data_IF_650834000798
#
_entry.id   IF_650834000798
#
_cell.length_a   1.000
_cell.length_b   1.000
_cell.length_c   1.000
_cell.angle_alpha   90.00
_cell.angle_beta   90.00
_cell.angle_gamma   90.00
#
_symmetry.space_group_name_H-M   'P 1'
#
loop_
_entity.id
_entity.type
_entity.pdbx_description
1 polymer ?
#
# COMPACT_ATOMS: atom_id res chain seq x y z
N UNK A 1 2.70 16.07 -16.65
CA UNK A 1 2.48 14.82 -15.61
C UNK A 1 4.02 14.19 -15.67
N UNK A 2 4.58 14.04 -14.82
CA UNK A 2 6.20 13.16 -14.20
C UNK A 2 5.80 12.08 -13.33
N UNK A 3 6.29 10.89 -13.85
CA UNK A 3 5.86 9.83 -12.96
C UNK A 3 7.59 9.55 -12.35
N UNK A 4 7.67 9.73 -11.14
CA UNK A 4 9.43 9.20 -10.74
C UNK A 4 9.09 8.62 -9.61
N UNK A 5 10.68 7.16 -9.92
CA UNK A 5 11.06 5.92 -9.04
C UNK A 5 12.12 6.12 -8.79
N UNK A 6 12.68 5.69 -7.69
CA UNK A 6 14.13 5.46 -7.60
C UNK A 6 14.59 4.11 -7.80
N UNK A 7 13.66 3.27 -8.15
CA UNK A 7 13.55 1.60 -8.57
C UNK A 7 13.89 0.68 -6.86
N UNK A 8 14.07 1.31 -5.66
CA UNK A 8 14.31 0.84 -4.48
C UNK A 8 13.26 -0.46 -4.11
N UNK A 9 11.75 -0.19 -4.33
CA UNK A 9 10.80 -1.28 -4.25
C UNK A 9 9.97 -1.50 -5.03
N UNK A 10 10.64 -1.84 -6.35
CA UNK A 10 9.25 -2.52 -7.44
C UNK A 10 8.30 -3.45 -7.03
N UNK A 11 6.99 -2.59 -6.97
CA UNK A 11 5.99 -4.00 -6.79
C UNK A 11 6.49 -4.68 -5.39
N UNK A 12 6.17 -6.23 -5.51
CA UNK A 12 6.78 -7.28 -4.82
C UNK A 12 8.28 -8.19 -5.65
N UNK A 13 8.74 -7.25 -5.97
CA UNK A 13 10.12 -7.89 -6.39
C UNK A 13 11.47 -7.35 -5.69
N UNK A 14 11.11 -5.92 -5.18
CA UNK A 14 12.13 -5.47 -4.23
C UNK A 14 12.79 -4.42 -5.32
N UNK A 15 14.32 -4.02 -4.83
CA UNK A 15 15.21 -3.07 -5.12
C UNK A 15 15.75 -3.61 -6.68
N UNK A 16 15.14 -2.63 -7.92
CA UNK A 16 15.63 -3.18 -9.20
C UNK A 16 16.72 -1.68 -9.61
N UNK A 17 16.97 -0.67 -8.91
CA UNK A 17 17.89 0.06 -8.98
C UNK A 17 17.36 0.90 -10.49
N UNK A 18 18.34 1.11 -11.68
CA UNK A 18 17.46 1.69 -13.02
C UNK A 18 16.68 0.86 -13.70
N UNK A 19 16.80 -0.29 -13.50
CA UNK A 19 15.90 -1.25 -14.10
C UNK A 19 14.88 -0.95 -14.06
N UNK A 20 13.99 -0.37 -12.79
CA UNK A 20 12.92 0.24 -12.18
C UNK A 20 12.06 1.27 -13.39
N UNK A 21 12.58 1.66 -14.17
CA UNK A 21 12.52 2.76 -15.24
C UNK A 21 11.18 2.73 -16.24
N UNK A 22 10.99 1.01 -16.53
CA UNK A 22 9.79 0.45 -16.87
C UNK A 22 8.28 1.27 -16.12
N UNK A 23 8.40 0.86 -14.70
CA UNK A 23 7.67 1.43 -13.84
C UNK A 23 6.57 2.74 -14.24
N UNK A 24 7.74 3.74 -14.03
CA UNK A 24 7.27 5.26 -15.47
C UNK A 24 6.83 5.33 -16.34
N UNK A 25 6.97 4.53 -17.01
CA UNK A 25 6.69 4.57 -18.90
C UNK A 25 5.20 3.36 -18.84
N UNK A 26 5.17 2.63 -17.73
CA UNK A 26 3.85 2.01 -17.98
C UNK A 26 3.03 2.82 -17.15
N UNK A 27 3.23 3.53 -15.79
CA UNK A 27 2.02 4.42 -15.54
C UNK A 27 1.43 5.43 -16.29
N UNK A 28 2.68 5.93 -17.22
CA UNK A 28 2.51 7.02 -17.89
C UNK A 28 1.64 6.70 -19.31
N UNK A 29 2.00 5.27 -19.59
CA UNK A 29 1.22 4.86 -20.93
C UNK A 29 -0.48 4.65 -20.56
N UNK A 30 -0.80 3.92 -19.16
CA UNK A 30 -2.29 3.93 -18.16
C UNK A 30 -2.87 5.90 -18.26
N UNK A 31 -1.97 6.58 -17.93
CA UNK A 31 -2.34 7.69 -18.03
C UNK A 31 -2.95 8.11 -19.23
N UNK A 32 -2.20 7.85 -20.46
CA UNK A 32 -2.94 8.18 -21.67
C UNK A 32 -3.86 7.33 -22.41
N UNK A 33 -3.82 5.98 -21.99
CA UNK A 33 -4.51 5.53 -22.39
C UNK A 33 -6.25 5.32 -21.73
N UNK A 34 -5.96 5.49 -20.05
CA UNK A 34 -7.19 5.45 -19.57
C UNK A 34 -7.96 6.72 -19.07
N UNK A 35 -7.17 7.62 -19.08
CA UNK A 35 -7.54 9.12 -18.49
C UNK A 35 -6.99 10.09 -19.63
N UNK A 36 -6.79 9.40 -20.94
CA UNK A 36 -6.98 10.52 -22.02
C UNK A 36 -5.87 11.60 -22.00
N UNK A 37 -4.82 11.31 -21.16
CA UNK A 37 -3.70 12.74 -20.83
C UNK A 37 -2.74 12.27 -22.69
N UNK A 38 -2.42 13.86 -23.02
CA UNK A 38 -1.81 14.05 -23.51
C UNK A 38 -0.25 13.47 -23.82
N UNK A 39 0.12 12.50 -24.34
CA UNK A 39 1.54 12.05 -24.42
C UNK A 39 2.68 12.94 -24.45
N UNK A 40 2.57 13.70 -24.99
CA UNK A 40 3.60 14.99 -24.97
C UNK A 40 3.90 15.55 -23.70
N UNK A 41 2.62 15.54 -22.50
CA UNK A 41 2.97 16.01 -21.20
C UNK A 41 3.01 15.33 -20.25
N UNK A 42 3.46 13.76 -21.13
CA UNK A 42 3.83 13.16 -19.98
C UNK A 42 5.14 12.66 -19.76
N UNK A 43 6.22 12.43 -18.23
CA UNK A 43 7.79 12.03 -18.77
C UNK A 43 7.84 10.98 -17.67
N UNK A 44 8.25 10.20 -17.95
CA UNK A 44 9.35 9.03 -16.91
C UNK A 44 10.25 9.51 -16.40
N UNK A 45 10.74 9.52 -15.13
CA UNK A 45 11.55 10.00 -14.69
C UNK A 45 12.11 8.28 -13.60
N UNK A 46 13.75 8.23 -14.15
CA UNK A 46 14.40 7.71 -12.70
C UNK A 46 15.64 8.19 -12.21
N UNK A 47 15.12 8.29 -10.83
CA UNK A 47 16.44 8.71 -9.89
C UNK A 47 17.50 7.79 -9.23
N UNK A 48 18.47 7.44 -10.49
CA UNK A 48 19.35 6.44 -9.46
C UNK A 48 20.39 7.57 -8.62
N UNK A 49 20.12 6.48 -7.51
CA UNK A 49 21.10 7.09 -6.33
C UNK A 49 21.94 5.48 -6.39
N UNK A 50 22.08 4.44 -6.95
CA UNK A 50 22.61 3.50 -6.78
C UNK A 50 21.73 2.27 -6.46
N UNK A 51 22.00 0.96 -5.70
CA UNK A 51 20.99 -0.30 -5.46
C UNK A 51 21.58 -0.81 -4.84
N UNK A 52 21.10 -1.28 -3.87
CA UNK A 52 21.20 -2.33 -2.44
C UNK A 52 21.52 -3.71 -2.80
N UNK A 53 20.96 -4.11 -4.11
CA UNK A 53 20.80 -5.44 -5.04
C UNK A 53 22.29 -5.66 -5.28
N UNK A 54 22.79 -6.53 -4.73
CA UNK A 54 23.69 -7.34 -4.75
C UNK A 54 24.31 -7.90 -6.28
N UNK A 55 23.29 -8.71 -6.90
CA UNK A 55 23.05 -9.24 -8.16
C UNK A 55 23.10 -8.49 -9.11
N UNK A 56 22.69 -7.13 -9.19
CA UNK A 56 22.83 -6.17 -9.87
C UNK A 56 24.10 -5.72 -10.19
N UNK A 57 24.40 -4.93 -8.79
CA UNK A 57 25.96 -5.11 -8.70
C UNK A 57 27.04 -5.98 -9.13
N UNK A 58 26.54 -6.87 -9.18
CA UNK A 58 27.70 -8.06 -9.53
C UNK A 58 27.44 -8.21 -11.14
N UNK A 59 25.96 -7.82 -11.85
CA UNK A 59 25.40 -8.48 -13.25
C UNK A 59 26.99 -7.41 -14.47
N UNK A 60 27.27 -7.64 -15.24
CA UNK A 60 27.81 -6.91 -16.30
C UNK A 60 27.20 -5.91 -17.29
N UNK A 61 25.40 -6.55 -17.22
CA UNK A 61 24.75 -5.88 -17.84
C UNK A 61 24.02 -5.20 -17.50
N UNK A 62 24.44 -4.56 -16.06
CA UNK A 62 23.74 -3.45 -15.64
C UNK A 62 23.57 -1.89 -15.53
N UNK A 63 22.85 -1.49 -16.16
CA UNK A 63 23.17 -0.18 -16.83
C UNK A 63 23.36 1.50 -15.62
N UNK A 64 22.90 0.99 -14.54
CA UNK A 64 22.89 1.95 -13.36
C UNK A 64 24.16 2.22 -12.68
N UNK A 65 24.46 3.56 -11.65
CA UNK A 65 25.19 3.21 -10.73
C UNK A 65 25.80 2.40 -10.22
N UNK A 66 26.90 1.71 -10.32
CA UNK A 66 27.41 0.43 -9.43
C UNK A 66 28.05 0.50 -7.92
N UNK A 67 26.96 0.95 -7.10
CA UNK A 67 27.66 1.54 -5.74
C UNK A 67 25.95 1.30 -4.80
N UNK A 68 26.32 1.12 -3.59
CA UNK A 68 25.13 0.71 -2.74
C UNK A 68 24.19 2.41 -2.69
N UNK A 69 23.10 2.27 -2.47
CA UNK A 69 22.05 3.96 -2.44
C UNK A 69 22.90 4.65 -1.45
N UNK A 70 22.23 5.61 -1.98
CA UNK A 70 23.11 6.98 -1.49
C UNK A 70 21.58 6.69 -0.50
N UNK A 71 21.81 7.70 1.03
CA UNK A 71 21.28 7.82 1.83
C UNK A 71 21.02 9.33 2.36
N UNK A 72 20.06 9.55 3.53
CA UNK A 72 20.32 11.25 4.36
C UNK A 72 20.31 12.21 4.08
N UNK A 73 21.23 13.26 4.03
CA UNK A 73 21.02 14.60 3.48
C UNK A 73 21.32 14.72 1.93
N UNK A 74 22.17 13.70 1.64
CA UNK A 74 22.67 13.91 0.03
C UNK A 74 21.72 13.58 -0.90
N UNK A 75 20.81 12.22 -0.28
CA UNK A 75 19.25 11.88 -1.02
C UNK A 75 18.52 12.82 -0.76
N UNK A 76 18.38 13.42 0.38
CA UNK A 76 17.19 14.44 0.45
C UNK A 76 17.48 15.47 -0.66
N UNK A 77 18.84 16.33 -0.54
CA UNK A 77 19.07 17.49 -1.17
C UNK A 77 19.21 16.80 -2.87
N UNK A 78 19.17 15.88 -3.35
CA UNK A 78 18.61 15.19 -4.76
C UNK A 78 17.30 15.55 -4.88
N UNK A 79 16.34 15.14 -4.23
CA UNK A 79 15.25 15.07 -3.79
C UNK A 79 14.31 16.41 -4.43
N UNK A 80 15.07 17.23 -3.22
CA UNK A 80 14.42 18.36 -3.67
C UNK A 80 14.91 19.84 -4.48
N UNK A 81 15.87 19.25 -5.01
CA UNK A 81 16.37 19.86 -6.61
C UNK A 81 15.82 19.36 -7.23
N UNK A 82 15.55 17.92 -7.45
CA UNK A 82 14.70 17.55 -8.29
C UNK A 82 13.83 18.33 -8.26
N UNK A 83 12.54 18.31 -7.19
CA UNK A 83 11.26 19.24 -7.45
C UNK A 83 11.04 20.80 -7.30
N UNK A 84 12.29 20.96 -7.10
CA UNK A 84 12.52 23.02 -7.72
C UNK A 84 12.75 22.88 -9.18
N UNK A 85 13.54 21.75 -9.53
CA UNK A 85 14.17 21.85 -11.19
C UNK A 85 12.72 21.29 -11.92
N UNK A 86 12.20 20.77 -11.97
CA UNK A 86 10.78 20.68 -12.40
C UNK A 86 9.60 21.62 -12.34
N UNK A 87 9.55 21.85 -11.26
CA UNK A 87 8.74 22.93 -10.91
C UNK A 87 8.89 24.57 -11.67
N UNK A 88 10.34 24.36 -11.84
CA UNK A 88 10.98 25.59 -12.09
C UNK A 88 10.97 25.75 -13.41
N UNK A 89 10.99 24.53 -14.27
CA UNK A 89 11.21 24.26 -15.79
C UNK A 89 9.96 24.26 -16.38
N UNK A 90 9.03 23.80 -15.78
CA UNK A 90 7.51 23.26 -16.40
C UNK A 90 6.41 23.54 -15.71
N UNK A 91 6.44 25.02 -14.47
CA UNK A 91 5.50 25.20 -13.74
C UNK A 91 5.19 24.48 -12.80
N UNK A 92 4.52 25.43 -11.44
CA UNK A 92 4.29 25.01 -10.32
C UNK A 92 3.33 23.95 -9.99
N UNK A 93 2.40 24.09 -11.09
CA UNK A 93 1.18 22.66 -11.56
C UNK A 93 1.15 21.83 -12.01
N UNK A 94 3.02 21.46 -12.11
CA UNK A 94 3.52 20.14 -12.55
C UNK A 94 2.86 19.08 -11.33
N UNK A 95 2.06 18.07 -12.09
CA UNK A 95 1.95 16.98 -11.61
C UNK A 95 3.40 15.84 -11.16
N UNK A 96 3.34 15.71 -9.89
CA UNK A 96 4.56 14.48 -10.11
C UNK A 96 4.31 13.60 -8.89
N UNK A 97 4.13 12.51 -9.78
CA UNK A 97 3.21 11.11 -9.07
C UNK A 97 4.95 10.59 -8.84
N UNK A 98 4.69 10.17 -7.58
CA UNK A 98 6.02 8.75 -7.01
C UNK A 98 5.40 7.60 -6.90
N UNK A 99 6.38 6.72 -7.51
CA UNK A 99 6.36 5.83 -7.45
C UNK A 99 7.23 4.51 -6.90
N UNK A 100 6.85 3.59 -6.62
CA UNK A 100 7.67 2.46 -5.97
C UNK A 100 8.95 2.68 -5.27
N UNK A 101 8.79 3.81 -4.52
CA UNK A 101 9.89 4.18 -3.14
C UNK A 101 9.79 3.39 -2.40
N UNK A 102 11.12 2.93 -1.75
CA UNK A 102 11.39 2.46 -0.40
C UNK A 102 10.48 3.42 0.80
N UNK A 103 10.07 2.05 1.65
CA UNK A 103 9.08 2.21 2.51
C UNK A 103 9.63 3.36 3.59
N UNK A 104 10.24 3.31 3.80
CA UNK A 104 11.32 4.24 4.82
C UNK A 104 11.19 5.82 3.84
N UNK A 105 10.95 5.86 2.65
CA UNK A 105 11.16 7.02 2.06
C UNK A 105 9.73 7.60 1.63
N UNK A 106 8.56 6.48 1.12
CA UNK A 106 7.48 6.92 0.05
C UNK A 106 6.83 7.94 1.19
N UNK A 107 6.25 7.29 2.37
CA UNK A 107 6.16 8.72 3.23
C UNK A 107 6.32 9.66 3.92
N UNK A 108 7.61 9.56 4.07
CA UNK A 108 8.63 10.64 3.94
C UNK A 108 8.61 11.68 3.37
N UNK A 109 8.80 11.24 1.69
CA UNK A 109 8.55 12.15 1.03
C UNK A 109 7.54 12.93 0.32
N UNK A 110 6.62 12.16 1.07
CA UNK A 110 4.78 12.27 0.70
C UNK A 110 4.73 13.63 1.57
N UNK A 111 5.06 13.18 3.09
CA UNK A 111 4.74 14.26 4.12
C UNK A 111 5.59 15.77 4.17
N UNK A 112 6.59 15.43 3.43
CA UNK A 112 7.88 16.94 3.09
C UNK A 112 7.19 16.95 1.68
N UNK A 113 6.09 16.93 0.81
CA UNK A 113 6.32 17.81 -0.43
C UNK A 113 4.63 17.56 -0.68
N UNK A 114 3.77 17.55 -0.18
CA UNK A 114 2.40 16.88 -0.10
C UNK A 114 2.13 18.40 -0.18
N UNK A 115 2.01 19.44 0.64
CA UNK A 115 1.44 20.62 0.95
C UNK A 115 2.26 21.77 0.35
N UNK A 116 3.17 21.27 -0.60
CA UNK A 116 4.15 22.26 -1.14
C UNK A 116 4.18 22.52 -2.93
N UNK A 117 3.86 21.26 -3.14
CA UNK A 117 3.94 20.92 -4.87
C UNK A 117 2.39 20.28 -5.40
N UNK A 118 2.10 20.21 -6.37
CA UNK A 118 1.31 19.65 -6.50
C UNK A 118 1.52 17.92 -6.63
N UNK A 119 1.94 17.25 -6.24
CA UNK A 119 2.62 15.65 -5.70
C UNK A 119 1.41 14.55 -4.86
N UNK A 120 1.25 13.98 -5.55
CA UNK A 120 1.02 12.91 -4.94
C UNK A 120 1.99 11.12 -4.95
N UNK A 121 1.57 9.87 -4.25
CA UNK A 121 2.08 8.78 -4.20
C UNK A 121 1.01 7.85 -4.32
N UNK A 122 1.01 7.42 -5.35
CA UNK A 122 0.04 6.37 -5.71
C UNK A 122 0.16 4.95 -4.73
N UNK A 123 1.21 4.91 -4.55
CA UNK A 123 1.26 3.44 -3.92
C UNK A 123 0.52 3.36 -2.59
N UNK A 124 0.45 4.61 -1.95
CA UNK A 124 0.01 5.44 -0.71
C UNK A 124 -1.59 5.50 -0.98
N UNK A 125 -1.78 6.77 -1.63
CA UNK A 125 -2.83 7.17 -2.26
C UNK A 125 -3.72 6.63 -3.20
N UNK A 126 -3.31 6.71 -4.34
CA UNK A 126 -3.54 5.38 -4.78
C UNK A 126 -4.46 3.86 -4.61
N UNK A 127 -3.56 3.65 -3.80
CA UNK A 127 -4.06 2.19 -3.39
C UNK A 127 -4.93 2.09 -2.28
N UNK A 128 -4.87 3.60 -1.40
CA UNK A 128 -5.92 3.29 -0.23
C UNK A 128 -7.65 4.01 -1.06
N UNK A 129 -7.40 4.95 -2.14
CA UNK A 129 -8.37 5.24 -2.79
C UNK A 129 -8.95 3.77 -3.25
N UNK A 130 -8.55 3.31 -4.07
CA UNK A 130 -9.40 1.91 -4.97
C UNK A 130 -9.65 1.40 -4.12
N UNK A 131 -8.97 0.82 -2.72
CA UNK A 131 -9.38 -0.21 -2.13
C UNK A 131 -10.65 0.46 -0.76
N UNK A 132 -10.76 1.47 -0.81
CA UNK A 132 -11.86 1.95 -0.05
C UNK A 132 -12.78 2.19 -0.84
N UNK A 133 -12.48 2.34 -2.13
CA UNK A 133 -13.85 2.52 -3.14
C UNK A 133 -14.48 1.35 -3.32
N UNK A 134 -13.69 -0.28 -3.89
CA UNK A 134 -13.66 -2.00 -3.38
C UNK A 134 -14.72 -1.63 -1.65
N UNK A 135 -14.29 -1.56 -0.87
CA UNK A 135 -15.00 -1.44 0.26
C UNK A 135 -16.33 -1.01 0.23
N UNK A 136 -16.34 0.43 -0.14
CA UNK A 136 -17.99 1.36 -0.04
C UNK A 136 -18.73 0.25 -1.33
N UNK A 137 -18.24 -0.68 -2.29
CA UNK A 137 -18.81 -1.38 -3.05
C UNK A 137 -19.07 -2.16 -2.16
N UNK A 138 -18.91 -3.10 -1.31
CA UNK A 138 -19.17 -4.15 -0.52
C UNK A 138 -20.14 -4.07 0.24
N UNK A 139 -20.37 -2.92 0.96
CA UNK A 139 -21.33 -1.70 1.69
C UNK A 139 -22.97 -2.43 1.32
N UNK A 140 -22.95 -2.20 -0.50
CA UNK A 140 -24.12 -2.44 -0.76
C UNK A 140 -24.49 -3.58 -0.62
N UNK A 141 -23.89 -4.50 -0.58
CA UNK A 141 -23.94 -6.23 -0.65
C UNK A 141 -24.47 -6.61 0.57
N UNK A 142 -23.26 -6.33 1.91
CA UNK A 142 -23.12 -6.45 3.20
C UNK A 142 -24.35 -5.57 4.15
N UNK A 143 -24.99 -4.44 3.34
CA UNK A 143 -26.11 -3.53 4.01
C UNK A 143 -25.29 -3.33 5.18
N UNK A 144 -24.30 -2.83 5.79
CA UNK A 144 -23.14 -1.92 6.96
C UNK A 144 -22.69 -1.26 6.13
N UNK A 145 -22.63 0.09 7.03
CA UNK A 145 -21.70 1.08 6.14
C UNK A 145 -20.52 0.80 7.23
N UNK A 146 -19.58 1.23 6.56
CA UNK A 146 -18.09 1.20 7.15
C UNK A 146 -18.00 0.96 8.74
N UNK A 147 -18.27 2.44 8.71
CA UNK A 147 -18.26 2.53 10.36
C UNK A 147 -18.95 1.50 11.25
N UNK A 148 -19.51 0.56 10.82
CA UNK A 148 -20.62 -0.35 11.50
C UNK A 148 -19.39 -1.73 11.67
N UNK A 149 -18.46 -1.55 11.33
CA UNK A 149 -17.64 -2.85 10.57
C UNK A 149 -16.06 -2.89 10.58
N UNK A 150 -15.79 -4.21 12.00
CA UNK A 150 -14.03 -4.40 12.13
C UNK A 150 -13.77 -4.78 10.52
N UNK A 151 -12.18 -4.19 10.35
CA UNK A 151 -11.15 -4.77 9.04
C UNK A 151 -9.94 -5.25 9.92
N UNK A 152 -9.26 -6.47 9.52
CA UNK A 152 -8.13 -6.86 9.54
C UNK A 152 -7.13 -6.66 8.57
N UNK A 153 -6.07 -5.89 9.09
CA UNK A 153 -4.77 -5.41 7.78
C UNK A 153 -3.94 -7.05 8.31
N UNK A 154 -3.74 -7.91 6.83
CA UNK A 154 -2.05 -8.73 7.20
C UNK A 154 -1.38 -7.57 6.25
N UNK A 155 -0.10 -7.31 6.92
CA UNK A 155 1.02 -5.96 6.50
C UNK A 155 0.39 -4.75 7.02
N UNK A 156 1.40 -4.12 7.63
CA UNK A 156 1.36 -2.68 8.24
C UNK A 156 2.43 -1.72 7.48
N UNK A 157 2.72 -2.20 5.82
CA UNK A 157 3.64 -1.23 5.13
C UNK A 157 3.15 -0.01 4.36
N UNK A 158 3.32 0.50 3.48
CA UNK A 158 2.88 1.56 2.84
C UNK A 158 1.22 1.49 2.41
N UNK A 159 0.95 1.04 1.49
CA UNK A 159 -0.42 0.33 1.52
C UNK A 159 -1.09 -0.21 2.15
N UNK A 160 -0.77 -0.66 3.07
CA UNK A 160 -2.02 -1.34 4.32
C UNK A 160 -2.11 0.30 5.13
N UNK A 161 -1.42 0.83 5.49
CA UNK A 161 -1.25 1.92 6.46
C UNK A 161 -1.90 3.02 5.71
N UNK A 162 -1.82 3.31 4.30
CA UNK A 162 -2.77 4.25 3.55
C UNK A 162 -4.22 3.81 3.66
N UNK A 163 -4.20 2.69 3.21
CA UNK A 163 -5.89 2.24 3.27
C UNK A 163 -6.32 2.12 4.32
N UNK A 164 -6.00 1.74 5.73
CA UNK A 164 -6.09 2.18 7.54
C UNK A 164 -6.90 3.74 7.39
N UNK A 165 -5.54 4.31 7.25
CA UNK A 165 -5.88 5.80 7.42
C UNK A 165 -7.08 6.74 6.40
N UNK A 166 -7.38 5.72 4.92
CA UNK A 166 -8.36 6.25 4.17
C UNK A 166 -9.55 5.94 5.03
N UNK A 167 -9.91 4.82 5.36
CA UNK A 167 -10.87 3.72 6.35
C UNK A 167 -11.08 4.60 7.56
N UNK A 168 -10.43 5.16 8.52
CA UNK A 168 -10.52 6.06 9.14
C UNK A 168 -11.22 7.03 8.33
N UNK A 169 -11.07 7.64 8.11
CA UNK A 169 -11.47 9.07 7.39
C UNK A 169 -13.01 9.07 6.74
N UNK A 170 -12.92 7.75 6.37
CA UNK A 170 -13.90 7.31 5.75
C UNK A 170 -15.16 7.19 6.98
N UNK A 171 -14.74 6.38 7.76
CA UNK A 171 -15.76 6.24 9.04
C UNK A 171 -15.59 7.52 9.87
N UNK A 172 -14.72 8.40 9.93
CA UNK A 172 -14.97 9.80 10.62
C UNK A 172 -16.55 10.34 9.66
N UNK A 173 -16.36 10.20 8.11
CA UNK A 173 -17.65 10.98 7.41
C UNK A 173 -18.56 10.18 7.46
N UNK A 174 -18.57 9.15 8.21
CA UNK A 174 -19.80 8.74 8.51
C UNK A 174 -20.50 8.93 9.86
N UNK A 175 -19.86 9.66 10.49
CA UNK A 175 -19.97 9.94 11.61
C UNK A 175 -19.50 9.30 12.72
N UNK A 176 -18.47 8.60 13.07
CA UNK A 176 -17.86 8.50 14.06
C UNK A 176 -16.79 9.54 14.41
N UNK A 177 -16.26 9.22 16.10
CA UNK A 177 -15.15 9.65 16.38
C UNK A 177 -13.54 9.23 15.61
N UNK A 178 -12.51 9.66 15.78
CA UNK A 178 -10.99 9.44 15.13
C UNK A 178 -11.28 8.20 15.81
N UNK A 179 -10.97 8.28 17.57
CA UNK A 179 -10.79 7.26 18.45
C UNK A 179 -11.82 5.81 18.04
N UNK A 180 -13.01 6.14 17.67
CA UNK A 180 -14.03 4.85 17.36
C UNK A 180 -13.70 4.49 15.93
N UNK A 181 -13.44 5.57 15.10
CA UNK A 181 -13.00 4.37 14.09
C UNK A 181 -11.31 3.56 13.92
N UNK A 182 -10.52 4.18 14.66
CA UNK A 182 -9.17 3.22 14.88
C UNK A 182 -9.21 2.13 15.67
N UNK A 183 -10.67 2.33 16.41
CA UNK A 183 -10.69 1.27 17.28
C UNK A 183 -11.43 -0.33 16.51
N UNK A 184 -11.83 0.41 15.11
CA UNK A 184 -12.74 -0.66 14.37
C UNK A 184 -11.29 -1.28 13.51
N UNK A 185 -9.80 -0.50 13.56
CA UNK A 185 -8.94 -1.21 12.38
C UNK A 185 -7.63 -1.91 13.14
N UNK A 186 -7.57 -3.09 12.54
CA UNK A 186 -6.69 -3.93 13.27
C UNK A 186 -5.57 -4.30 12.05
N UNK A 187 -4.03 -4.47 12.48
CA UNK A 187 -2.86 -4.50 12.08
C UNK A 187 -2.38 -5.31 12.21
N UNK A 188 -1.68 -6.22 11.33
CA UNK A 188 -0.97 -7.27 11.57
C UNK A 188 0.64 -6.89 10.51
N UNK A 189 1.83 -7.00 11.08
CA UNK A 189 3.09 -7.07 10.96
C UNK A 189 3.96 -8.26 10.78
N UNK A 190 5.39 -8.31 10.53
CA UNK A 190 6.09 -9.77 10.24
C UNK A 190 6.15 -10.03 12.17
N UNK A 191 6.34 -8.68 12.87
CA UNK A 191 6.50 -9.34 14.75
C UNK A 191 4.99 -9.36 15.09
N UNK A 192 3.60 -9.60 14.43
CA UNK A 192 2.46 -9.80 14.59
C UNK A 192 1.58 -8.62 14.83
N UNK A 193 0.35 -8.72 15.91
CA UNK A 193 -0.45 -8.20 15.65
C UNK A 193 0.61 -6.71 16.20
N UNK A 194 -0.35 -5.70 15.99
CA UNK A 194 0.12 -4.42 16.47
C UNK A 194 -0.82 -4.16 17.89
N UNK A 195 0.09 -3.73 18.83
CA UNK A 195 -0.32 -3.91 20.30
C UNK A 195 0.07 -2.87 21.10
N UNK A 196 -0.78 -2.33 21.75
CA UNK A 196 -0.36 -1.22 23.09
C UNK A 196 1.40 -1.79 23.54
N UNK A 197 1.72 -3.02 24.06
CA UNK A 197 2.87 -3.56 24.33
C UNK A 197 3.78 -3.40 23.60
N UNK A 198 3.72 -3.29 22.41
CA UNK A 198 5.22 -2.98 21.51
C UNK A 198 4.99 -1.33 20.75
N UNK A 199 4.70 -0.24 21.68
CA UNK A 199 4.56 0.78 21.42
C UNK A 199 5.46 1.31 21.02
N UNK A 200 6.91 0.92 22.06
CA UNK A 200 8.32 1.47 22.11
C UNK A 200 9.16 1.37 20.25
N UNK A 201 8.40 0.03 19.45
CA UNK A 201 8.90 -0.27 18.12
C UNK A 201 8.21 0.36 17.14
N UNK A 202 6.86 0.99 17.38
CA UNK A 202 5.91 1.07 16.73
C UNK A 202 6.42 2.81 15.83
N UNK A 203 6.00 2.83 14.45
CA UNK A 203 6.06 4.36 13.70
C UNK A 203 4.53 4.71 14.80
N UNK A 204 4.43 6.46 14.86
CA UNK A 204 3.72 7.23 15.01
C UNK A 204 2.16 7.19 14.57
N UNK A 205 2.68 6.67 13.16
CA UNK A 205 1.41 6.08 12.27
C UNK A 205 1.01 4.48 12.66
N UNK A 206 1.39 3.65 13.78
CA UNK A 206 0.76 2.58 13.86
C UNK A 206 0.87 2.71 15.41
N UNK A 207 0.80 3.82 16.00
CA UNK A 207 0.71 3.95 17.36
C UNK A 207 -0.68 3.81 17.68
N UNK A 208 -1.85 5.03 16.70
CA UNK A 208 -2.94 4.99 16.30
C UNK A 208 -3.94 3.55 16.49
N UNK A 209 -3.38 2.99 15.82
CA UNK A 209 -3.95 1.30 15.75
C UNK A 209 -3.51 0.78 16.61
N UNK A 210 -2.44 0.48 17.56
CA UNK A 210 -2.48 -0.45 18.49
C UNK A 210 -3.61 -0.86 19.37
N UNK A 211 -3.73 -1.99 19.36
CA UNK A 211 -4.48 -2.86 20.52
C UNK A 211 -4.18 -3.21 21.63
N UNK A 212 -5.07 -2.96 23.04
CA UNK A 212 -4.81 -3.55 24.11
C UNK A 212 -5.94 -5.12 23.90
N UNK A 213 -4.72 -5.90 23.55
CA UNK A 213 -5.27 -7.00 23.33
C UNK A 213 -3.68 -8.33 23.56
N UNK A 214 -3.89 -9.49 23.46
CA UNK A 214 -2.37 -10.33 23.74
C UNK A 214 -2.19 -10.17 22.63
N UNK A 215 -0.34 -10.28 22.33
CA UNK A 215 0.06 -10.34 21.39
C UNK A 215 0.40 -12.06 20.13
N UNK A 216 -0.15 -12.09 19.55
CA UNK A 216 -0.17 -13.31 18.45
C UNK A 216 0.60 -12.38 17.49
N UNK A 217 1.35 -13.37 16.68
CA UNK A 217 1.52 -13.55 15.34
C UNK A 217 0.39 -14.36 14.32
N UNK A 218 -0.44 -15.18 14.57
CA UNK A 218 -1.39 -15.71 14.01
C UNK A 218 -3.07 -14.68 13.40
N UNK A 219 -2.74 -15.07 12.43
CA UNK A 219 -3.97 -14.01 11.53
C UNK A 219 -5.34 -15.15 11.68
N UNK A 220 -5.34 -16.65 11.78
CA UNK A 220 -6.47 -16.79 12.69
C UNK A 220 -6.97 -16.75 13.84
N UNK A 221 -6.06 -16.51 14.73
CA UNK A 221 -6.34 -16.09 16.33
C UNK A 221 -7.14 -14.79 16.13
N UNK A 222 -5.77 -13.47 15.40
CA UNK A 222 -6.92 -12.52 15.28
C UNK A 222 -8.12 -12.24 14.91
N UNK A 223 -8.42 -12.98 13.72
CA UNK A 223 -9.85 -13.13 13.12
C UNK A 223 -10.80 -13.89 13.80
N UNK A 224 -10.35 -15.11 14.56
CA UNK A 224 -11.64 -15.93 15.72
C UNK A 224 -11.52 -14.39 16.61
N UNK A 225 -10.77 -14.09 16.95
CA UNK A 225 -10.93 -12.86 18.54
C UNK A 225 -11.52 -11.61 18.17
N UNK A 226 -11.44 -11.06 16.54
CA UNK A 226 -11.69 -9.69 16.64
C UNK A 226 -13.36 -9.96 16.09
N UNK A 227 -13.38 -10.79 15.10
CA UNK A 227 -14.62 -11.17 14.24
C UNK A 227 -14.56 -9.92 13.48
N UNK A 228 -13.89 -10.00 12.85
CA UNK A 228 -13.79 -9.00 11.55
C UNK A 228 -15.01 -9.26 10.29
N UNK A 229 -15.49 -7.82 9.56
CA UNK A 229 -16.00 -8.09 8.36
C UNK A 229 -15.00 -8.69 7.00
N UNK A 230 -13.95 -7.67 7.01
CA UNK A 230 -13.41 -8.30 5.79
C UNK A 230 -11.86 -8.29 6.72
N UNK A 231 -10.86 -8.85 5.65
CA UNK A 231 -9.61 -9.04 5.78
C UNK A 231 -9.00 -8.44 4.55
N UNK A 232 -8.13 -7.47 4.65
CA UNK A 232 -7.13 -7.40 3.45
C UNK A 232 -5.61 -7.39 3.78
N UNK A 233 -4.90 -8.19 2.81
CA UNK A 233 -3.92 -8.49 3.04
C UNK A 233 -3.19 -7.63 1.60
N UNK A 234 -1.81 -7.50 2.23
CA UNK A 234 -1.03 -6.13 1.51
C UNK A 234 0.22 -6.13 2.11
N UNK A 235 1.01 -7.87 2.26
CA UNK A 235 2.07 -7.98 2.77
C UNK A 235 3.26 -8.43 1.73
N UNK A 236 3.04 -9.19 0.88
CA UNK A 236 4.28 -9.85 0.04
C UNK A 236 3.83 -11.35 0.11
N UNK A 237 3.04 -11.95 1.05
CA UNK A 237 3.37 -13.53 2.24
C UNK A 237 2.04 -14.03 0.86
N UNK A 238 2.73 -15.10 -0.34
CA UNK A 238 1.53 -15.87 -0.53
C UNK A 238 1.16 -16.60 -0.07
N UNK A 239 -0.12 -16.94 0.01
CA UNK A 239 -1.12 -18.09 0.35
C UNK A 239 -1.03 -17.77 1.97
N UNK A 240 -1.76 -16.41 2.47
CA UNK A 240 -0.97 -16.07 4.25
C UNK A 240 -2.53 -16.18 4.36
N UNK A 241 -3.58 -16.24 3.52
CA UNK A 241 -5.02 -16.21 3.75
C UNK A 241 -5.55 -18.13 3.20
N UNK A 242 -5.07 -19.02 4.77
CA UNK A 242 -5.01 -20.24 4.83
C UNK A 242 -6.33 -20.40 4.37
N UNK A 243 -7.07 -22.34 3.88
CA UNK A 243 -8.27 -22.79 4.41
C UNK A 243 -9.05 -22.07 5.30
N UNK A 244 -8.04 -22.84 6.80
CA UNK A 244 -8.36 -22.33 7.93
C UNK A 244 -9.23 -20.65 7.94
N UNK A 245 -8.52 -19.69 7.85
CA UNK A 245 -8.72 -18.25 7.90
C UNK A 245 -9.82 -17.78 6.84
N UNK A 246 -10.14 -18.56 5.47
CA UNK A 246 -11.06 -18.40 4.99
C UNK A 246 -12.68 -18.92 5.43
N UNK A 247 -12.08 -19.91 5.90
CA UNK A 247 -13.68 -20.87 6.34
C UNK A 247 -13.94 -20.27 7.90
N UNK A 248 -13.14 -19.62 8.56
CA UNK A 248 -13.68 -18.93 9.89
C UNK A 248 -13.78 -17.29 9.60
N UNK A 249 -13.75 -16.36 8.40
CA UNK A 249 -14.57 -15.66 7.77
C UNK A 249 -15.04 -15.97 7.39
N UNK A 250 -15.45 -17.15 6.49
CA UNK A 250 -17.13 -17.47 6.18
C UNK A 250 -17.97 -17.73 7.62
N UNK A 251 -17.39 -18.47 8.37
CA UNK A 251 -18.35 -18.58 9.44
C UNK A 251 -18.98 -17.56 10.36
N UNK A 252 -17.85 -16.72 10.30
CA UNK A 252 -18.20 -15.28 11.48
C UNK A 252 -19.12 -14.46 10.28
N UNK A 253 -19.24 -14.57 9.25
CA UNK A 253 -19.97 -13.31 8.16
C UNK A 253 -20.44 -14.10 6.91
N UNK A 254 -21.88 -13.84 6.58
CA UNK A 254 -22.41 -14.56 5.45
C UNK A 254 -21.89 -14.08 4.17
N UNK A 255 -21.38 -12.97 4.40
CA UNK A 255 -20.72 -12.47 3.12
C UNK A 255 -19.52 -12.08 3.46
N UNK A 256 -18.59 -12.87 3.21
CA UNK A 256 -17.29 -12.30 4.07
C UNK A 256 -16.06 -11.59 3.22
N UNK A 257 -15.58 -10.01 3.34
CA UNK A 257 -14.64 -9.40 2.72
C UNK A 257 -13.31 -10.14 2.77
N UNK A 258 -13.00 -10.38 1.42
CA UNK A 258 -11.74 -10.39 1.73
C UNK A 258 -10.76 -10.60 0.23
N UNK A 259 -9.74 -9.34 0.54
CA UNK A 259 -9.14 -8.83 -0.56
C UNK A 259 -7.56 -9.21 -0.45
N UNK A 260 -7.03 -9.77 -1.37
CA UNK A 260 -5.96 -10.28 -1.47
C UNK A 260 -4.66 -9.72 -2.37
N UNK A 261 -4.76 -8.28 -2.17
CA UNK A 261 -3.65 -7.04 -2.77
C UNK A 261 -2.11 -7.23 -3.34
N UNK A 262 -1.72 -8.36 -2.65
CA UNK A 262 0.15 -8.46 -3.23
C UNK A 262 0.25 -8.89 -3.73
N UNK A 263 1.00 -8.19 -5.23
CA UNK A 263 1.40 -8.14 -6.31
C UNK A 263 2.83 -8.37 -6.44
N UNK A 264 3.07 -9.39 -7.64
CA UNK A 264 2.22 -10.36 -8.20
C UNK A 264 1.13 -11.39 -7.77
N UNK A 265 0.47 -12.45 -8.88
CA UNK A 265 -0.40 -13.19 -8.14
C UNK A 265 -0.02 -14.01 -7.72
N UNK A 266 1.58 -14.35 -7.92
CA UNK A 266 2.27 -14.99 -7.06
C UNK A 266 2.57 -15.08 -5.98
N UNK A 267 2.33 -13.76 -5.44
CA UNK A 267 2.62 -13.33 -4.06
C UNK A 267 1.03 -12.72 -3.52
N UNK A 268 -0.16 -13.63 -4.46
CA UNK A 268 -1.20 -13.16 -3.49
C UNK A 268 -1.68 -13.92 -2.42
N UNK A 269 -2.07 -13.25 -1.29
CA UNK A 269 -2.72 -13.96 0.04
C UNK A 269 -3.12 -15.31 -0.06
N UNK A 270 -4.15 -15.39 -1.34
CA UNK A 270 -4.97 -16.28 -1.65
C UNK A 270 -5.69 -16.04 -3.06
N UNK A 271 -5.63 -17.33 -3.66
CA UNK A 271 -6.17 -17.13 -5.05
C UNK A 271 -8.23 -16.69 -5.28
N UNK A 272 -8.60 -16.31 -6.27
CA UNK A 272 -10.06 -15.88 -6.53
C UNK A 272 -10.47 -17.52 -6.05
N UNK A 273 -10.72 -18.54 -6.84
CA UNK A 273 -10.56 -19.87 -6.97
C UNK A 273 -10.85 -20.51 -5.12
N UNK A 274 -9.47 -20.12 -4.53
CA UNK A 274 -9.98 -20.53 -3.38
C UNK A 274 -10.31 -19.85 -2.69
N UNK A 275 -10.77 -18.84 -2.41
CA UNK A 275 -11.88 -17.55 -1.52
C UNK A 275 -13.25 -18.59 -1.79
N UNK A 276 -13.61 -18.47 -3.54
CA UNK A 276 -14.84 -18.61 -3.92
C UNK A 276 -15.32 -20.20 -3.25
N UNK A 277 -14.39 -20.86 -3.45
CA UNK A 277 -14.35 -22.43 -3.14
C UNK A 277 -14.83 -22.69 -1.33
N UNK A 278 -13.99 -21.94 -1.08
CA UNK A 278 -13.63 -22.72 0.46
C UNK A 278 -15.53 -21.51 1.29
N UNK A 279 -15.39 -20.75 1.06
CA UNK A 279 -16.60 -19.70 1.15
C UNK A 279 -18.18 -20.12 0.64
N UNK A 280 -18.34 -21.18 -0.48
CA UNK A 280 -19.23 -21.30 -0.51
C UNK A 280 -20.57 -20.38 -1.23
N UNK A 281 -19.66 -19.22 -1.57
CA UNK A 281 -20.94 -18.20 -2.22
C UNK A 281 -20.61 -18.27 -3.37
N UNK A 282 -22.34 -18.85 -3.64
CA UNK A 282 -22.59 -18.78 -5.16
C UNK A 282 -22.37 -16.86 -6.10
N UNK A 283 -21.25 -17.43 -7.16
CA UNK A 283 -21.56 -15.83 -7.64
C UNK A 283 -23.23 -15.80 -8.66
N UNK A 284 -24.13 -14.61 -8.57
CA UNK A 284 -25.21 -14.11 -8.70
C UNK A 284 -24.00 -14.46 -10.20
N UNK A 285 -25.15 -14.94 -11.21
CA UNK A 285 -25.18 -15.10 -12.43
C UNK A 285 -26.16 -13.52 -12.97
#
# INVERSE_FOLDING_TARGET
AIVVTDGERILGLGDLGTYGIGIPVGKLALYVALAGLHPEWCLPVIIDVGTDNQSLLNDPFYTGLRRPRVRGPEYDSLLDNFMKACTKRFGRDTLIQFEDFGNQNAYRLLDRYKNEYCMFNDDIQGTASVVVAGLLATTRITKKKLSSQKFVFFGAGGAATGVAEMCVRQMVDEGLSQEEACANIYMIDIDGLITKSRATTLSDRHLRFAKDMPDTKSLLEVVKTVQPAGIIGASTVAGAFTEEVIQEMARINPRPIIFALSNPTSKAECTAEAAYRITNVSIPT
#
